data_IF_875371513502
#
_entry.id   IF_875371513502
#
_cell.length_a   1.000
_cell.length_b   1.000
_cell.length_c   1.000
_cell.angle_alpha   90.00
_cell.angle_beta   90.00
_cell.angle_gamma   90.00
#
_symmetry.space_group_name_H-M   'P 1'
#
loop_
_entity.id
_entity.type
_entity.pdbx_description
1 polymer ?
#
# COMPACT_ATOMS: atom_id res chain seq x y z
N UNK A 1 24.55 10.63 -2.23
CA UNK A 1 25.06 10.19 -3.37
C UNK A 1 24.45 10.40 -4.83
N UNK A 2 24.54 11.56 -5.59
CA UNK A 2 24.04 11.96 -6.91
C UNK A 2 24.55 11.46 -8.23
N UNK A 3 23.95 10.23 -8.63
CA UNK A 3 24.26 10.49 -10.05
C UNK A 3 23.25 10.61 -11.07
N UNK A 4 23.62 11.74 -11.80
CA UNK A 4 23.22 12.32 -12.89
C UNK A 4 24.04 12.55 -14.12
N UNK A 5 23.57 12.36 -15.19
CA UNK A 5 24.30 13.20 -16.48
C UNK A 5 24.12 14.41 -16.64
N UNK A 6 25.70 14.88 -16.67
CA UNK A 6 25.99 16.26 -16.71
C UNK A 6 25.00 17.57 -17.34
N UNK A 7 24.09 16.76 -18.27
CA UNK A 7 23.28 17.73 -19.03
C UNK A 7 22.28 17.89 -18.11
N UNK A 8 21.50 17.19 -17.24
CA UNK A 8 20.78 17.14 -16.45
C UNK A 8 20.60 17.77 -14.71
N UNK A 9 22.22 17.97 -14.41
CA UNK A 9 22.78 18.74 -13.32
C UNK A 9 22.31 19.73 -12.87
N UNK A 10 22.01 20.53 -13.58
CA UNK A 10 21.21 22.17 -13.81
C UNK A 10 19.89 21.71 -13.55
N UNK A 11 18.87 21.10 -13.57
CA UNK A 11 18.01 21.12 -13.57
C UNK A 11 17.35 20.34 -12.18
N UNK A 12 18.31 19.73 -11.70
CA UNK A 12 18.36 18.97 -10.34
C UNK A 12 18.21 19.91 -8.99
N UNK A 13 16.52 19.93 -8.38
CA UNK A 13 16.21 21.01 -7.72
C UNK A 13 16.82 19.54 -6.48
N UNK A 14 17.53 20.14 -4.96
CA UNK A 14 17.82 19.46 -4.19
C UNK A 14 17.78 20.03 -2.48
N UNK A 15 16.52 19.82 -1.99
CA UNK A 15 16.87 20.65 -1.07
C UNK A 15 15.97 19.95 0.27
N UNK A 16 16.96 20.87 1.71
CA UNK A 16 16.44 20.06 2.68
C UNK A 16 15.96 20.97 3.89
N UNK A 17 14.96 20.54 4.20
CA UNK A 17 13.60 21.49 4.63
C UNK A 17 13.97 21.74 6.53
N UNK A 18 13.52 22.72 6.56
CA UNK A 18 13.37 23.00 8.19
C UNK A 18 13.11 21.45 9.40
N UNK A 19 12.50 20.51 8.67
CA UNK A 19 12.07 19.80 9.34
C UNK A 19 12.75 18.25 8.77
N UNK A 20 14.14 18.61 8.26
CA UNK A 20 14.97 17.40 7.46
C UNK A 20 14.17 16.50 6.55
N UNK A 21 13.32 17.22 6.33
CA UNK A 21 12.60 16.50 4.55
C UNK A 21 13.58 16.89 2.91
N UNK A 22 14.09 15.61 2.42
CA UNK A 22 14.86 15.97 1.60
C UNK A 22 13.45 15.51 0.33
N UNK A 23 13.95 17.33 -0.07
CA UNK A 23 12.90 17.72 -1.58
C UNK A 23 13.95 17.38 -2.53
N UNK A 24 13.57 16.34 -4.04
CA UNK A 24 14.05 16.12 -4.78
C UNK A 24 13.67 16.13 -5.91
N UNK A 25 13.78 16.87 -7.13
CA UNK A 25 12.97 17.22 -8.12
C UNK A 25 13.55 17.75 -9.66
N UNK A 26 12.85 17.91 -10.94
CA UNK A 26 13.72 18.09 -11.67
C UNK A 26 12.75 19.15 -12.17
N UNK A 27 13.51 20.51 -12.64
CA UNK A 27 12.25 21.79 -13.07
C UNK A 27 11.85 21.41 -14.49
N UNK A 28 10.35 21.59 -14.59
CA UNK A 28 9.65 21.53 -15.27
C UNK A 28 9.50 21.68 -17.27
N UNK A 29 9.33 21.16 -17.89
CA UNK A 29 9.20 21.78 -19.29
C UNK A 29 10.49 20.82 -20.46
N UNK A 30 11.12 20.37 -19.38
CA UNK A 30 12.39 19.55 -20.53
C UNK A 30 11.66 18.25 -20.97
N UNK A 31 11.84 18.15 -22.45
CA UNK A 31 11.66 16.74 -23.26
C UNK A 31 12.83 16.09 -22.68
N UNK A 32 13.32 14.81 -21.92
CA UNK A 32 14.31 14.41 -21.50
C UNK A 32 13.87 13.56 -23.14
N UNK A 33 14.73 13.59 -23.73
CA UNK A 33 14.77 12.55 -25.17
C UNK A 33 15.74 11.92 -24.81
N UNK A 34 16.21 10.56 -23.56
CA UNK A 34 17.20 10.00 -23.19
C UNK A 34 16.73 8.55 -22.79
N UNK A 35 17.04 7.40 -23.47
CA UNK A 35 16.61 6.09 -23.39
C UNK A 35 18.12 5.63 -22.88
N UNK A 36 19.37 6.62 -21.91
CA UNK A 36 20.11 5.98 -22.07
C UNK A 36 20.92 6.96 -20.60
N UNK A 37 19.81 8.17 -19.96
CA UNK A 37 20.52 9.03 -19.05
C UNK A 37 20.19 8.41 -17.50
N UNK A 38 21.05 8.13 -16.48
CA UNK A 38 21.29 7.85 -15.26
C UNK A 38 20.93 9.15 -14.11
N UNK A 39 19.66 8.79 -13.79
CA UNK A 39 19.24 9.94 -12.86
C UNK A 39 18.92 8.96 -11.55
N UNK A 40 19.61 8.81 -10.84
CA UNK A 40 19.53 8.23 -9.17
C UNK A 40 20.42 9.12 -8.19
N UNK A 41 19.79 8.82 -6.98
CA UNK A 41 19.82 9.92 -5.76
C UNK A 41 19.74 8.39 -4.91
N UNK A 42 21.06 8.40 -4.11
CA UNK A 42 21.23 7.73 -3.27
C UNK A 42 21.57 8.50 -1.28
N UNK A 43 20.20 8.10 -0.64
CA UNK A 43 20.45 8.78 0.54
C UNK A 43 20.45 7.82 1.75
N UNK A 44 21.20 8.10 2.36
CA UNK A 44 21.56 7.18 3.78
C UNK A 44 20.77 8.01 5.03
N UNK A 45 19.88 7.08 5.52
CA UNK A 45 18.87 7.31 6.48
C UNK A 45 19.15 6.63 7.75
N UNK A 46 19.12 7.44 9.06
CA UNK A 46 18.95 6.98 10.16
C UNK A 46 17.92 6.53 10.76
N UNK A 47 16.86 6.94 9.84
CA UNK A 47 15.39 7.20 10.44
C UNK A 47 14.65 7.54 9.38
N UNK A 48 13.07 6.96 9.31
CA UNK A 48 12.46 7.37 7.83
C UNK A 48 11.02 7.69 8.52
N UNK A 49 10.72 8.46 8.60
CA UNK A 49 9.33 9.37 9.00
C UNK A 49 8.24 9.74 7.80
N UNK A 50 8.88 10.01 6.22
CA UNK A 50 8.14 10.15 5.59
C UNK A 50 8.74 9.60 4.50
N UNK A 51 7.88 9.39 3.28
CA UNK A 51 7.95 9.33 1.35
C UNK A 51 7.38 9.76 1.08
N UNK A 52 7.67 10.34 -0.43
CA UNK A 52 6.39 10.85 -1.00
C UNK A 52 7.35 10.67 -2.41
N UNK A 53 6.45 10.13 -3.54
CA UNK A 53 7.07 9.92 -4.85
C UNK A 53 6.10 10.06 -5.39
N UNK A 54 6.27 11.15 -6.90
CA UNK A 54 5.04 11.57 -7.79
C UNK A 54 5.67 11.64 -9.17
N UNK A 55 4.54 11.31 -10.09
CA UNK A 55 5.03 11.75 -11.77
C UNK A 55 5.64 10.05 -12.20
N UNK A 56 7.02 9.75 -12.54
CA UNK A 56 7.37 8.80 -13.05
C UNK A 56 8.77 8.36 -12.20
N UNK A 57 8.85 8.18 -10.68
CA UNK A 57 10.04 7.80 -10.18
C UNK A 57 10.32 6.52 -8.81
N UNK A 58 10.86 5.66 -8.97
CA UNK A 58 10.96 4.44 -8.44
C UNK A 58 11.91 4.79 -7.60
N UNK A 59 11.95 4.63 -6.12
CA UNK A 59 12.12 4.77 -4.69
C UNK A 59 12.36 3.05 -4.01
N UNK A 60 13.96 2.47 -4.63
CA UNK A 60 14.44 1.71 -4.19
C UNK A 60 14.89 1.56 -2.60
N UNK A 61 14.34 0.76 -1.73
CA UNK A 61 14.60 0.72 -0.17
C UNK A 61 15.33 -0.56 0.04
N UNK A 62 16.68 -0.16 0.95
CA UNK A 62 17.73 -1.61 0.99
C UNK A 62 17.69 -1.27 2.68
N UNK A 63 17.41 -2.42 3.43
CA UNK A 63 17.75 -2.50 4.95
C UNK A 63 16.75 -2.33 5.50
N UNK A 64 16.51 -2.50 7.22
CA UNK A 64 15.45 -2.37 7.58
C UNK A 64 15.58 -1.32 8.39
N UNK A 65 14.59 -0.14 8.58
CA UNK A 65 14.15 0.79 9.04
C UNK A 65 13.04 0.76 10.23
N UNK A 66 13.88 0.97 11.50
CA UNK A 66 13.34 0.87 13.02
C UNK A 66 12.32 2.78 12.87
N UNK A 67 10.95 2.96 12.94
CA UNK A 67 10.95 4.18 13.18
C UNK A 67 9.31 4.33 14.00
N UNK A 68 9.19 5.64 14.00
CA UNK A 68 8.10 5.84 15.05
C UNK A 68 6.44 5.85 13.83
N UNK A 69 5.95 7.31 13.74
CA UNK A 69 5.38 7.14 12.74
C UNK A 69 5.48 7.05 11.44
N UNK A 70 5.19 6.65 10.26
CA UNK A 70 5.23 6.54 9.03
C UNK A 70 4.27 6.81 8.00
N UNK A 71 4.64 7.93 7.19
CA UNK A 71 3.95 8.22 5.93
C UNK A 71 3.99 7.89 4.81
N UNK A 72 3.48 7.74 4.14
CA UNK A 72 3.80 7.07 2.60
C UNK A 72 2.99 7.46 1.47
N UNK A 73 3.15 8.43 0.83
CA UNK A 73 2.25 9.38 -0.48
C UNK A 73 2.93 8.95 -1.97
N UNK A 74 2.74 7.77 -2.66
CA UNK A 74 2.75 7.59 -4.60
C UNK A 74 1.52 8.08 -4.82
N UNK A 75 2.39 8.92 -6.17
CA UNK A 75 1.18 9.39 -6.99
C UNK A 75 1.71 9.14 -8.55
N UNK A 76 1.04 9.31 -9.67
CA UNK A 76 1.73 9.43 -11.30
C UNK A 76 1.71 7.90 -11.48
N UNK A 77 3.06 7.43 -11.84
CA UNK A 77 3.21 6.01 -12.14
C UNK A 77 4.57 5.83 -10.84
N UNK A 78 4.51 5.91 -10.04
CA UNK A 78 5.96 5.80 -9.37
C UNK A 78 5.94 4.51 -8.11
N UNK A 79 7.09 4.11 -7.84
CA UNK A 79 7.22 2.35 -7.58
C UNK A 79 7.80 2.58 -6.20
N UNK A 80 7.14 1.77 -5.21
CA UNK A 80 8.36 2.20 -4.02
C UNK A 80 8.74 0.34 -3.76
N UNK A 81 9.83 0.11 -4.10
CA UNK A 81 10.50 -0.97 -3.35
C UNK A 81 10.92 -1.52 -2.90
N UNK A 82 11.14 -2.62 -2.35
CA UNK A 82 12.34 -3.32 -0.97
C UNK A 82 12.11 -2.65 0.45
N UNK A 83 11.02 -1.88 0.53
CA UNK A 83 10.88 -1.65 2.06
C UNK A 83 10.52 -2.47 2.82
N UNK A 84 11.42 -2.47 3.83
CA UNK A 84 11.47 -3.05 5.08
C UNK A 84 11.29 -2.24 6.35
N UNK A 85 10.12 -2.09 7.17
CA UNK A 85 9.68 -0.96 8.10
C UNK A 85 9.44 -2.21 9.49
N UNK A 86 9.86 -1.76 9.88
CA UNK A 86 9.46 -1.65 12.20
C UNK A 86 8.96 -0.86 12.59
N UNK A 87 7.47 -0.10 12.45
CA UNK A 87 7.42 0.98 12.92
C UNK A 87 6.53 0.74 14.07
N UNK A 88 7.13 1.26 15.65
CA UNK A 88 6.39 1.42 16.40
C UNK A 88 5.22 1.96 16.65
N UNK A 89 4.99 2.86 15.68
CA UNK A 89 3.45 3.59 15.78
C UNK A 89 2.29 3.43 14.81
N UNK A 90 1.95 4.22 13.88
CA UNK A 90 1.26 4.17 12.60
C UNK A 90 1.90 4.93 11.41
N UNK A 91 1.45 3.67 10.85
CA UNK A 91 2.05 3.92 9.09
C UNK A 91 0.68 4.16 8.44
N UNK A 92 1.12 5.50 7.54
CA UNK A 92 -0.13 5.89 6.46
C UNK A 92 0.41 5.96 5.51
N UNK A 93 -0.27 5.08 4.36
CA UNK A 93 0.17 5.11 3.07
C UNK A 93 -1.21 5.23 2.44
N UNK A 94 -1.00 5.92 1.24
CA UNK A 94 -1.15 6.66 0.01
C UNK A 94 -1.01 6.40 -1.23
N UNK A 95 -1.62 5.55 -1.84
CA UNK A 95 -1.06 5.59 -3.41
C UNK A 95 -2.02 5.38 -4.50
N UNK A 96 -1.81 6.30 -5.45
CA UNK A 96 -3.08 6.59 -6.39
C UNK A 96 -2.28 6.59 -8.02
N UNK A 97 -2.65 6.67 -9.05
CA UNK A 97 -2.40 6.44 -10.40
C UNK A 97 -2.10 5.49 -10.68
N UNK A 98 -1.11 5.27 -10.81
CA UNK A 98 -0.49 4.05 -11.54
C UNK A 98 0.84 3.35 -10.72
N UNK A 99 1.15 3.46 -9.33
CA UNK A 99 1.73 3.18 -8.29
C UNK A 99 1.98 2.03 -7.77
N UNK A 100 3.09 1.49 -7.59
CA UNK A 100 3.00 -0.26 -6.84
C UNK A 100 3.86 0.24 -5.63
N UNK A 101 3.51 -0.68 -4.84
CA UNK A 101 4.21 -0.91 -3.49
C UNK A 101 4.49 -2.34 -3.22
N UNK A 102 5.80 -3.13 -2.81
CA UNK A 102 6.15 -3.91 -2.65
C UNK A 102 7.09 -3.79 -1.06
N UNK A 103 6.46 -3.99 -0.09
CA UNK A 103 6.93 -3.86 1.73
C UNK A 103 6.86 -4.92 2.35
N UNK A 104 7.49 -5.02 3.57
CA UNK A 104 7.23 -6.12 4.51
C UNK A 104 7.04 -5.03 5.76
N UNK A 105 6.24 -4.98 6.41
CA UNK A 105 5.46 -4.09 7.44
C UNK A 105 5.20 -4.33 8.67
N UNK A 106 5.97 -3.94 9.48
CA UNK A 106 5.23 -4.26 11.14
C UNK A 106 5.01 -3.17 11.62
N UNK A 107 4.07 -3.17 12.18
CA UNK A 107 3.57 -1.92 13.01
C UNK A 107 2.71 -1.50 13.78
N UNK A 108 2.01 -0.93 14.69
CA UNK A 108 0.89 -1.44 15.57
C UNK A 108 -0.19 -1.30 14.62
N UNK A 109 -0.74 -0.59 13.99
CA UNK A 109 -1.63 -0.32 13.16
C UNK A 109 -1.09 0.58 11.43
N UNK A 110 -1.67 0.04 10.11
CA UNK A 110 -1.29 0.35 8.69
C UNK A 110 -2.95 0.96 8.42
N UNK A 111 -2.85 2.13 8.64
CA UNK A 111 -4.00 3.06 7.32
C UNK A 111 -3.62 3.83 5.95
N UNK A 112 -4.45 2.36 5.01
CA UNK A 112 -4.30 2.44 3.62
C UNK A 112 -4.96 2.76 2.90
N UNK A 113 -4.66 4.11 2.09
CA UNK A 113 -5.94 4.34 1.16
C UNK A 113 -5.20 4.08 -0.69
N UNK A 114 -6.19 3.25 -1.23
CA UNK A 114 -5.45 2.88 -2.79
C UNK A 114 -6.85 3.57 -3.67
N UNK A 115 -6.33 4.12 -4.72
CA UNK A 115 -7.06 4.44 -5.32
C UNK A 115 -6.00 4.54 -7.12
N UNK A 116 -7.06 4.56 -7.73
CA UNK A 116 -6.45 4.13 -9.47
C UNK A 116 -6.61 3.39 -9.81
N UNK A 117 -5.34 2.93 -10.64
CA UNK A 117 -5.05 1.39 -11.20
C UNK A 117 -3.39 1.01 -10.00
N UNK A 118 -3.23 0.65 -8.68
CA UNK A 118 -2.09 0.82 -7.72
C UNK A 118 -2.29 -0.58 -7.09
N UNK A 119 -0.96 -0.91 -7.47
CA UNK A 119 -1.19 -2.68 -7.21
C UNK A 119 0.29 -2.39 -6.14
N UNK A 120 -0.23 -3.37 -4.77
CA UNK A 120 0.11 -3.48 -3.18
C UNK A 120 0.77 -4.66 -2.81
N UNK A 121 2.00 -4.93 -2.32
CA UNK A 121 2.26 -6.30 -1.65
C UNK A 121 2.96 -6.06 -0.59
N UNK A 122 2.13 -5.98 0.61
CA UNK A 122 2.76 -6.52 1.74
C UNK A 122 2.88 -8.14 2.60
N UNK A 123 4.66 -7.82 2.48
CA UNK A 123 4.67 -9.40 3.05
C UNK A 123 5.23 -9.31 4.28
N UNK A 124 4.70 -10.39 5.11
CA UNK A 124 5.02 -10.83 6.64
C UNK A 124 4.62 -9.63 7.28
N UNK A 125 3.78 -8.65 6.77
CA UNK A 125 3.09 -8.17 7.57
C UNK A 125 2.48 -8.16 9.36
N UNK A 126 2.63 -7.56 10.09
CA UNK A 126 2.15 -7.70 11.78
C UNK A 126 1.44 -6.38 12.02
N UNK A 127 0.59 -6.34 12.70
CA UNK A 127 -0.42 -5.48 13.40
C UNK A 127 -1.69 -5.47 13.00
N UNK A 128 -2.50 -3.76 13.09
CA UNK A 128 -3.87 -4.11 12.58
C UNK A 128 -3.93 -2.93 11.39
N UNK A 129 -4.65 -3.80 10.31
CA UNK A 129 -4.97 -3.14 9.23
C UNK A 129 -6.19 -2.55 9.08
N UNK A 130 -6.07 -1.17 8.24
CA UNK A 130 -7.44 -0.35 7.70
C UNK A 130 -7.40 -0.31 6.17
N UNK A 131 -8.04 -0.50 5.42
CA UNK A 131 -7.79 -0.31 4.15
C UNK A 131 -9.08 -0.03 3.62
N UNK A 132 -9.05 1.12 2.46
CA UNK A 132 -10.01 1.63 1.51
C UNK A 132 -9.28 1.30 -0.17
N UNK A 133 -9.61 0.59 -0.84
CA UNK A 133 -9.47 0.32 -2.06
C UNK A 133 -10.46 0.70 -3.47
N UNK A 134 -10.00 1.28 -3.71
CA UNK A 134 -11.22 1.77 -4.85
C UNK A 134 -10.35 2.04 -6.50
N UNK A 135 -11.36 2.08 -7.62
CA UNK A 135 -10.64 2.52 -8.99
C UNK A 135 -10.64 0.85 -9.69
N UNK A 136 -8.93 0.34 -9.88
CA UNK A 136 -8.86 -0.82 -10.45
C UNK A 136 -7.64 -1.22 -9.29
N UNK A 137 -7.34 -0.75 -8.05
CA UNK A 137 -6.33 -1.77 -7.18
C UNK A 137 -6.30 -2.63 -6.64
N UNK A 138 -5.21 -3.55 -6.63
CA UNK A 138 -5.19 -4.49 -6.22
C UNK A 138 -3.80 -4.50 -5.09
N UNK A 139 -4.45 -5.41 -3.96
CA UNK A 139 -3.65 -5.45 -2.48
C UNK A 139 -3.28 -6.75 -2.20
N UNK A 140 -2.40 -7.27 -2.10
CA UNK A 140 -2.19 -8.91 -1.85
C UNK A 140 -1.17 -8.50 -0.38
N UNK A 141 -1.74 -9.16 0.73
CA UNK A 141 -1.22 -8.79 2.21
C UNK A 141 -1.42 -10.47 2.72
N UNK A 142 0.14 -10.95 3.24
CA UNK A 142 0.80 -12.18 4.35
C UNK A 142 1.30 -11.45 5.53
N UNK A 143 1.03 -12.72 6.34
CA UNK A 143 1.44 -12.35 8.17
C UNK A 143 0.67 -12.83 8.97
N UNK A 144 0.28 -11.63 9.92
CA UNK A 144 -0.61 -12.15 11.22
C UNK A 144 -1.11 -10.56 11.29
N UNK A 145 -2.31 -10.58 11.12
CA UNK A 145 -3.15 -9.24 11.83
C UNK A 145 -4.07 -9.42 12.91
N UNK A 146 -4.04 -8.35 13.95
CA UNK A 146 -5.40 -8.71 15.07
C UNK A 146 -6.36 -8.20 14.55
N UNK A 147 -6.66 -6.84 13.68
CA UNK A 147 -8.17 -6.41 13.36
C UNK A 147 -7.62 -6.04 11.90
N UNK A 148 -8.56 -6.73 11.39
CA UNK A 148 -8.62 -5.94 9.82
C UNK A 148 -9.75 -5.59 9.29
N UNK A 149 -9.69 -3.82 8.76
CA UNK A 149 -11.08 -3.33 7.96
C UNK A 149 -10.18 -3.40 6.82
N UNK A 150 -11.34 -3.83 5.40
CA UNK A 150 -11.30 -3.31 4.31
C UNK A 150 -12.51 -2.94 3.77
N UNK A 151 -12.26 -2.16 2.84
CA UNK A 151 -13.54 -1.49 1.67
C UNK A 151 -12.88 -1.85 0.29
N UNK A 152 -13.77 -2.46 -0.47
CA UNK A 152 -13.39 -2.80 -1.75
C UNK A 152 -14.39 -1.76 -2.74
N UNK A 153 -14.33 -1.18 -3.61
CA UNK A 153 -15.09 -0.74 -4.73
C UNK A 153 -14.59 -0.35 -5.77
N UNK A 154 -15.11 -0.38 -6.23
CA UNK A 154 -15.40 -0.03 -8.16
C UNK A 154 -14.87 -1.77 -8.64
N UNK A 155 -13.17 -1.94 -8.97
CA UNK A 155 -12.98 -3.28 -9.69
C UNK A 155 -11.66 -3.39 -8.88
N UNK A 156 -11.24 -3.22 -7.77
CA UNK A 156 -10.75 -3.52 -6.90
C UNK A 156 -10.62 -4.84 -6.27
N UNK A 157 -9.32 -5.85 -5.82
CA UNK A 157 -9.05 -6.96 -5.45
C UNK A 157 -8.19 -6.54 -4.14
N UNK A 158 -8.82 -7.85 -2.80
CA UNK A 158 -7.54 -7.45 -2.04
C UNK A 158 -8.00 -9.26 -1.61
N UNK A 159 -6.41 -9.47 -1.66
CA UNK A 159 -6.32 -10.57 -1.26
C UNK A 159 -5.30 -11.18 -0.16
N UNK A 160 -5.72 -11.31 0.60
CA UNK A 160 -5.39 -11.54 2.39
C UNK A 160 -5.35 -13.00 2.39
N UNK A 161 -5.45 -14.03 1.11
CA UNK A 161 -5.34 -15.45 1.53
C UNK A 161 -4.25 -15.70 2.45
N UNK A 162 -3.19 -15.10 2.30
CA UNK A 162 -1.67 -15.53 3.46
C UNK A 162 -1.65 -15.00 4.62
N UNK A 163 -3.27 -14.15 5.15
CA UNK A 163 -2.92 -13.33 6.43
C UNK A 163 -3.92 -14.26 7.18
N UNK A 164 -3.73 -14.44 8.46
CA UNK A 164 -4.19 -14.85 9.91
C UNK A 164 -4.38 -13.85 10.04
N UNK A 165 -5.64 -13.68 10.54
CA UNK A 165 -6.55 -12.52 11.25
C UNK A 165 -7.26 -13.16 12.88
N UNK A 166 -7.46 -12.15 14.13
CA UNK A 166 -8.62 -12.40 14.65
C UNK A 166 -9.79 -11.80 14.42
N UNK A 167 -10.23 -10.44 14.19
CA UNK A 167 -11.28 -10.22 13.83
C UNK A 167 -10.98 -9.49 12.28
N UNK A 168 -12.47 -9.42 11.49
CA UNK A 168 -12.23 -8.86 10.74
C UNK A 168 -13.80 -8.51 10.15
N UNK A 169 -13.73 -7.13 9.47
CA UNK A 169 -14.54 -6.48 8.95
C UNK A 169 -14.45 -6.54 7.43
N UNK A 170 -15.46 -6.65 6.43
CA UNK A 170 -15.05 -6.61 5.08
C UNK A 170 -16.26 -5.82 4.37
N UNK A 171 -16.38 -4.73 3.83
CA UNK A 171 -16.81 -4.40 2.75
C UNK A 171 -16.78 -3.96 1.37
N UNK A 172 -17.20 -5.26 0.32
CA UNK A 172 -17.10 -5.45 -1.01
C UNK A 172 -18.62 -4.37 -1.60
N UNK A 173 -18.32 -3.40 -2.89
CA UNK A 173 -19.08 -3.43 -3.32
C UNK A 173 -18.68 -3.22 -4.94
N UNK A 174 -19.64 -2.58 -6.08
CA UNK A 174 -19.40 -2.49 -7.35
C UNK A 174 -19.16 -4.16 -7.83
N UNK A 175 -18.26 -3.94 -8.52
CA UNK A 175 -17.05 -5.33 -9.00
C UNK A 175 -16.18 -5.80 -8.41
N UNK A 176 -15.45 -5.63 -7.17
CA UNK A 176 -14.54 -5.46 -6.30
C UNK A 176 -14.96 -7.62 -5.88
N UNK A 177 -13.54 -7.52 -5.32
CA UNK A 177 -13.07 -9.32 -4.53
C UNK A 177 -12.25 -8.90 -3.35
N UNK A 178 -12.84 -9.27 -2.28
CA UNK A 178 -12.35 -10.08 -0.87
C UNK A 178 -12.20 -10.98 -0.77
N UNK A 179 -10.83 -11.70 -0.72
CA UNK A 179 -10.37 -12.81 -0.16
C UNK A 179 -9.80 -12.98 0.69
N UNK A 180 -10.18 -13.09 2.05
CA UNK A 180 -9.63 -13.43 3.56
C UNK A 180 -9.19 -14.83 4.02
N UNK A 181 -7.76 -14.83 4.29
CA UNK A 181 -7.17 -16.01 5.20
C UNK A 181 -7.90 -16.51 6.38
N UNK A 182 -7.47 -17.33 7.06
CA UNK A 182 -8.35 -17.50 8.29
C UNK A 182 -8.63 -16.52 9.13
N UNK A 183 -10.16 -16.38 9.59
CA UNK A 183 -10.53 -15.20 10.32
C UNK A 183 -10.98 -16.12 11.82
N UNK A 184 -10.29 -15.95 13.15
CA UNK A 184 -10.26 -16.74 14.11
C UNK A 184 -11.39 -16.13 14.93
N UNK A 185 -11.57 -15.50 14.99
CA UNK A 185 -12.47 -14.80 16.22
C UNK A 185 -14.11 -14.17 15.56
N UNK A 186 -14.26 -13.12 14.96
CA UNK A 186 -14.93 -12.77 14.55
C UNK A 186 -14.94 -11.82 12.76
N UNK A 187 -15.88 -11.92 12.13
CA UNK A 187 -16.27 -12.32 11.04
C UNK A 187 -17.47 -11.18 10.54
N UNK A 188 -17.54 -9.59 10.25
CA UNK A 188 -18.41 -8.78 9.68
C UNK A 188 -18.41 -8.90 8.24
N UNK A 189 -19.49 -8.95 7.66
CA UNK A 189 -19.23 -8.94 5.86
C UNK A 189 -20.48 -8.14 5.00
N UNK A 190 -20.33 -7.59 4.55
CA UNK A 190 -20.88 -6.38 3.43
C UNK A 190 -20.99 -6.67 2.05
N UNK A 191 -21.34 -7.03 1.25
CA UNK A 191 -21.08 -7.30 -0.21
C UNK A 191 -22.66 -6.86 -0.81
N UNK A 192 -22.32 -5.78 -1.71
CA UNK A 192 -22.75 -5.51 -2.52
C UNK A 192 -22.55 -5.42 -3.87
N UNK A 193 -24.10 -4.92 -4.72
CA UNK A 193 -23.15 -5.22 -6.55
C UNK A 193 -23.07 -6.40 -7.02
N UNK A 194 -22.30 -6.02 -7.55
CA UNK A 194 -21.61 -7.59 -8.37
C UNK A 194 -20.23 -8.64 -7.78
N UNK A 195 -19.95 -8.06 -6.37
CA UNK A 195 -18.96 -8.38 -5.44
C UNK A 195 -18.97 -9.78 -4.95
N UNK A 196 -17.70 -10.22 -4.68
CA UNK A 196 -17.60 -11.44 -3.80
C UNK A 196 -16.78 -11.52 -2.56
N UNK A 197 -17.34 -11.90 -1.42
CA UNK A 197 -16.18 -11.75 -0.49
C UNK A 197 -16.12 -13.69 0.05
N UNK A 198 -14.79 -13.97 -0.02
CA UNK A 198 -14.47 -15.32 0.68
C UNK A 198 -13.65 -15.13 1.93
N UNK A 199 -13.98 -16.03 2.81
CA UNK A 199 -13.26 -16.22 4.17
C UNK A 199 -12.98 -17.76 4.50
N UNK A 200 -11.82 -18.24 5.32
CA UNK A 200 -11.33 -19.35 5.46
C UNK A 200 -11.37 -19.38 7.03
N UNK A 201 -11.11 -20.42 7.99
CA UNK A 201 -11.67 -20.37 9.51
C UNK A 201 -13.08 -20.56 9.71
N UNK A 202 -13.24 -20.14 10.98
CA UNK A 202 -14.42 -20.85 11.48
C UNK A 202 -14.87 -19.55 12.60
N UNK A 203 -15.03 -18.28 12.17
CA UNK A 203 -14.97 -17.41 13.39
C UNK A 203 -16.83 -17.04 13.42
N UNK A 204 -17.08 -16.49 14.40
CA UNK A 204 -18.23 -16.39 15.41
C UNK A 204 -19.04 -14.74 14.00
N UNK A 205 -20.15 -15.53 12.96
CA UNK A 205 -20.31 -14.69 12.39
C UNK A 205 -21.27 -13.32 13.15
N UNK A 206 -20.66 -12.00 12.75
CA UNK A 206 -21.83 -10.67 13.35
C UNK A 206 -22.16 -10.54 12.43
N UNK A 207 -22.43 -9.04 11.56
CA UNK A 207 -23.13 -8.79 10.62
C UNK A 207 -23.04 -9.61 9.09
N UNK A 208 -23.35 -10.07 8.79
CA UNK A 208 -23.16 -10.84 7.34
C UNK A 208 -24.60 -10.33 6.51
N UNK A 209 -24.24 -9.19 5.38
CA UNK A 209 -24.80 -8.83 4.20
C UNK A 209 -25.09 -9.17 2.97
N UNK A 210 -25.51 -9.74 2.19
CA UNK A 210 -25.36 -9.60 0.52
C UNK A 210 -26.53 -9.30 0.25
N UNK A 211 -26.13 -8.85 -1.31
CA UNK A 211 -27.30 -9.07 -2.07
C UNK A 211 -27.45 -10.26 -3.05
N UNK A 212 -28.54 -9.68 -4.10
CA UNK A 212 -28.76 -11.33 -4.51
C UNK A 212 -27.75 -11.48 -5.94
N UNK A 213 -27.12 -9.99 -6.23
CA UNK A 213 -26.15 -10.51 -7.13
C UNK A 213 -24.06 -10.69 -6.83
N UNK A 214 -24.21 -10.45 -5.55
CA UNK A 214 -23.16 -10.66 -4.66
C UNK A 214 -23.21 -12.16 -3.70
N UNK A 215 -21.80 -11.93 -3.35
CA UNK A 215 -21.77 -13.06 -2.55
C UNK A 215 -20.67 -13.54 -1.18
N UNK A 216 -21.01 -14.05 -0.32
CA UNK A 216 -19.99 -14.34 1.12
C UNK A 216 -19.80 -15.79 1.24
N UNK A 217 -19.18 -16.04 0.87
CA UNK A 217 -18.88 -17.71 0.94
C UNK A 217 -17.34 -17.97 2.17
N UNK A 218 -17.56 -19.50 2.31
CA UNK A 218 -16.64 -20.11 3.35
C UNK A 218 -15.78 -20.54 2.31
N UNK A 219 -14.59 -20.83 2.43
CA UNK A 219 -14.05 -21.59 1.40
C UNK A 219 -12.85 -22.28 2.22
N UNK A 220 -12.85 -23.52 1.52
CA UNK A 220 -12.29 -24.75 2.55
C UNK A 220 -10.82 -24.77 2.39
#
# INVERSE_FOLDING_TARGET
VVEIDERHEPMLRFEIDTCGVVHVGMDGGVRIDSRHAKRRLYLYLSDLAYIRASGASDVDCAGLFESGDVRIELGGASDLGGLELAAAGVVSVEAGGSSDIDASVRCRELNGTFFGASDIVLSGFSGNLYCDLSGASDMKVSGAAGIVSVKCSGASDFDAAGLVTQSCRAEASAASRIALGPVEKELSADSGGASSITYRGNPSLGSVVHSSASSVRQAH
#
